data_IF_337678304113
#
_entry.id   IF_337678304113
#
_cell.length_a   1.000
_cell.length_b   1.000
_cell.length_c   1.000
_cell.angle_alpha   90.00
_cell.angle_beta   90.00
_cell.angle_gamma   90.00
#
_symmetry.space_group_name_H-M   'P 1'
#
loop_
_entity.id
_entity.type
_entity.pdbx_description
1 polymer ?
#
# COMPACT_ATOMS: atom_id res chain seq x y z
N UNK A 1 -1.39 -4.20 -17.65
CA UNK A 1 -2.44 -3.90 -17.24
C UNK A 1 -3.12 -2.68 -16.78
N UNK A 2 -4.64 -2.77 -16.69
CA UNK A 2 -4.90 -0.85 -15.97
C UNK A 2 -5.11 -0.62 -14.81
N UNK A 3 -4.68 0.30 -14.56
CA UNK A 3 -5.19 0.52 -13.31
C UNK A 3 -6.24 1.75 -13.44
N UNK A 4 -7.15 1.49 -11.98
CA UNK A 4 -8.00 2.58 -12.70
C UNK A 4 -7.42 3.91 -11.72
N UNK A 5 -7.91 5.09 -12.63
CA UNK A 5 -8.06 6.58 -12.04
C UNK A 5 -8.41 6.69 -10.79
N UNK A 6 -8.92 6.23 -10.28
CA UNK A 6 -9.33 6.49 -8.56
C UNK A 6 -8.66 6.00 -7.80
N UNK A 7 -7.51 4.75 -7.71
CA UNK A 7 -6.50 4.69 -7.25
C UNK A 7 -5.26 5.50 -7.30
N UNK A 8 -4.54 6.18 -8.23
CA UNK A 8 -3.45 7.16 -8.50
C UNK A 8 -3.93 8.55 -8.81
N UNK A 9 -5.37 8.99 -8.84
CA UNK A 9 -5.92 10.18 -9.17
C UNK A 9 -6.46 10.46 -7.67
N UNK A 10 -5.82 10.17 -6.29
CA UNK A 10 -6.30 10.80 -5.28
C UNK A 10 -5.58 11.52 -4.43
N UNK A 11 -5.43 12.07 -3.14
CA UNK A 11 -4.98 12.54 -1.99
C UNK A 11 -3.84 11.55 -1.50
N UNK A 12 -4.33 10.38 -1.37
CA UNK A 12 -3.42 9.12 -0.90
C UNK A 12 -2.25 9.21 -1.68
N UNK A 13 -2.22 8.98 -2.70
CA UNK A 13 -1.27 8.83 -3.98
C UNK A 13 -0.56 9.74 -3.73
N UNK A 14 -0.77 11.10 -4.04
CA UNK A 14 -0.31 11.87 -3.77
C UNK A 14 1.02 12.25 -2.76
N UNK A 15 0.65 11.59 -1.37
CA UNK A 15 1.38 11.30 -0.44
C UNK A 15 2.25 10.15 -1.11
N UNK A 16 2.25 9.13 -1.83
CA UNK A 16 3.02 8.13 -2.20
C UNK A 16 4.06 8.60 -2.96
N UNK A 17 3.69 9.31 -3.91
CA UNK A 17 4.27 10.16 -4.75
C UNK A 17 5.37 10.56 -4.24
N UNK A 18 4.86 11.79 -2.81
CA UNK A 18 6.05 12.57 -2.24
C UNK A 18 6.88 12.10 -1.70
N UNK A 19 6.62 10.65 -1.32
CA UNK A 19 7.90 9.68 -0.80
C UNK A 19 8.56 8.99 -1.40
N UNK A 20 8.38 9.28 -3.22
CA UNK A 20 8.98 8.24 -3.94
C UNK A 20 9.93 9.20 -4.53
N UNK A 21 9.17 10.99 -4.50
CA UNK A 21 10.35 11.96 -4.93
C UNK A 21 11.16 12.16 -4.22
N UNK A 22 10.95 12.35 -2.65
CA UNK A 22 12.02 12.11 -1.86
C UNK A 22 12.63 11.31 -1.64
N UNK A 23 12.52 10.35 -1.59
CA UNK A 23 13.98 8.96 -1.76
C UNK A 23 14.71 9.61 -3.02
N UNK A 24 14.24 9.56 -4.47
CA UNK A 24 14.77 10.01 -5.58
C UNK A 24 15.55 11.17 -5.46
N UNK A 25 15.01 12.56 -4.32
CA UNK A 25 16.09 13.51 -4.21
C UNK A 25 16.93 13.40 -3.54
N UNK A 26 17.02 12.43 -2.50
CA UNK A 26 18.14 11.94 -1.60
C UNK A 26 18.75 10.97 -1.83
N UNK A 27 18.61 9.86 -2.85
CA UNK A 27 19.34 8.91 -2.83
C UNK A 27 20.12 8.50 -4.45
N UNK A 28 19.30 9.37 -5.29
CA UNK A 28 19.21 9.33 -6.96
C UNK A 28 19.74 8.01 -7.16
N UNK A 29 19.28 6.82 -7.08
CA UNK A 29 19.83 4.88 -6.99
C UNK A 29 18.70 4.23 -6.77
N UNK A 30 18.77 3.48 -7.47
CA UNK A 30 17.68 2.69 -7.88
C UNK A 30 16.33 2.72 -7.75
N UNK A 31 15.87 1.49 -8.30
CA UNK A 31 14.35 1.62 -8.74
C UNK A 31 13.56 1.22 -8.01
N UNK A 32 12.30 1.80 -7.61
CA UNK A 32 10.54 1.90 -7.30
C UNK A 32 9.80 1.22 -8.14
N UNK A 33 9.72 -0.11 -7.96
CA UNK A 33 8.39 0.02 -9.59
C UNK A 33 6.83 0.04 -8.77
N UNK A 34 6.98 -0.12 -7.54
CA UNK A 34 5.79 0.17 -6.84
C UNK A 34 5.35 0.25 -5.40
N UNK A 35 4.77 1.60 -5.41
CA UNK A 35 4.19 1.84 -3.99
C UNK A 35 2.71 1.94 -3.76
N UNK A 36 2.38 1.00 -3.12
CA UNK A 36 1.00 0.49 -2.96
C UNK A 36 0.61 1.27 -1.10
N UNK A 37 -0.62 1.96 -0.82
CA UNK A 37 -1.24 1.47 0.35
C UNK A 37 -2.82 0.70 0.71
N UNK A 38 -2.43 0.10 1.54
CA UNK A 38 -3.67 -0.97 1.54
C UNK A 38 -4.30 -1.18 3.25
N UNK A 39 -5.00 -1.83 3.19
CA UNK A 39 -5.46 -2.71 4.67
C UNK A 39 -4.81 -3.76 4.74
N UNK A 40 -4.98 -4.33 5.94
CA UNK A 40 -4.70 -5.63 6.72
C UNK A 40 -5.29 -6.83 5.88
N UNK A 41 -6.47 -6.41 5.10
CA UNK A 41 -7.02 -7.61 3.80
C UNK A 41 -6.94 -7.52 2.74
N UNK A 42 -5.91 -6.51 2.45
CA UNK A 42 -5.22 -6.13 1.10
C UNK A 42 -6.36 -5.27 0.31
N UNK A 43 -7.11 -4.30 0.98
CA UNK A 43 -7.82 -3.70 -0.10
C UNK A 43 -7.23 -2.67 -0.18
N UNK A 44 -7.07 -1.85 -1.59
CA UNK A 44 -6.12 -0.99 -2.02
C UNK A 44 -6.74 0.28 -2.11
N UNK A 45 -5.92 1.13 -1.12
CA UNK A 45 -6.30 2.50 -0.87
C UNK A 45 -5.72 3.08 -1.58
N UNK A 46 -4.40 3.14 -2.57
CA UNK A 46 -4.08 4.27 -3.44
C UNK A 46 -2.86 3.39 -3.88
N UNK A 47 -2.24 3.84 -5.25
CA UNK A 47 -1.09 3.34 -5.37
C UNK A 47 -0.21 4.64 -6.51
N UNK A 48 1.12 4.33 -6.17
CA UNK A 48 1.48 5.74 -6.65
C UNK A 48 1.34 5.90 -8.39
N UNK A 49 1.35 7.10 -8.72
CA UNK A 49 1.50 7.70 -9.73
C UNK A 49 2.34 7.07 -11.21
N UNK A 50 3.32 6.71 -10.99
CA UNK A 50 4.27 5.85 -11.11
C UNK A 50 4.51 4.33 -11.35
N UNK A 51 3.62 4.10 -10.66
CA UNK A 51 3.39 2.30 -10.63
C UNK A 51 3.19 1.67 -11.62
N UNK A 52 4.80 0.79 -11.78
CA UNK A 52 4.65 0.03 -13.32
C UNK A 52 3.72 -0.68 -13.84
N UNK A 53 3.06 -0.24 -14.62
CA UNK A 53 2.28 -0.95 -15.29
C UNK A 53 2.14 -2.15 -15.75
N UNK A 54 3.21 -2.92 -15.98
CA UNK A 54 3.47 -4.48 -15.97
C UNK A 54 3.36 -5.12 -15.06
N UNK A 55 3.08 -4.66 -13.70
CA UNK A 55 2.94 -5.47 -12.38
C UNK A 55 1.79 -5.19 -12.07
N UNK A 56 1.13 -6.46 -11.34
CA UNK A 56 -0.56 -6.52 -11.19
C UNK A 56 -0.19 -6.27 -9.70
N UNK A 57 -0.76 -4.92 -9.47
CA UNK A 57 -1.32 -4.48 -8.58
C UNK A 57 -1.99 -5.31 -7.22
N UNK A 58 -3.24 -5.62 -7.91
CA UNK A 58 -3.61 -6.26 -6.94
C UNK A 58 -3.27 -7.62 -6.26
N UNK A 59 -1.96 -8.45 -6.74
CA UNK A 59 -1.25 -9.55 -6.25
C UNK A 59 -0.08 -9.12 -5.78
N UNK A 60 0.10 -8.04 -6.37
CA UNK A 60 1.14 -7.15 -5.19
C UNK A 60 0.47 -6.93 -3.51
N UNK A 61 -0.79 -5.97 -3.50
CA UNK A 61 -1.76 -5.76 -2.49
C UNK A 61 -1.89 -7.22 -1.38
N UNK A 62 -1.99 -8.31 -2.49
CA UNK A 62 -2.20 -9.34 -1.15
C UNK A 62 -1.73 -10.27 -1.13
N UNK A 63 -0.12 -10.48 -1.67
CA UNK A 63 0.82 -10.68 -0.83
C UNK A 63 1.66 -10.00 0.01
N UNK A 64 1.61 -8.77 -0.30
CA UNK A 64 2.16 -7.72 0.82
C UNK A 64 0.82 -7.97 2.46
N UNK A 65 0.24 -7.93 2.18
CA UNK A 65 -1.00 -8.29 3.19
C UNK A 65 -0.91 -9.68 3.66
N UNK A 66 -1.22 -10.69 3.13
CA UNK A 66 -0.31 -12.06 3.55
C UNK A 66 1.04 -12.11 4.39
N UNK A 67 2.39 -11.50 3.69
CA UNK A 67 3.28 -11.39 4.35
C UNK A 67 3.62 -10.56 5.47
N UNK A 68 2.68 -9.27 5.74
CA UNK A 68 2.28 -8.64 6.51
C UNK A 68 1.76 -9.98 8.14
N UNK A 69 0.72 -10.40 7.77
CA UNK A 69 -0.22 -11.40 8.76
C UNK A 69 0.77 -12.42 8.79
N UNK A 70 1.74 -12.97 8.33
CA UNK A 70 2.47 -14.10 8.74
C UNK A 70 3.69 -13.66 9.97
N UNK A 71 4.23 -12.04 9.55
CA UNK A 71 5.18 -11.38 9.99
C UNK A 71 4.50 -10.95 11.49
N UNK A 72 3.34 -11.26 11.59
CA UNK A 72 2.10 -10.70 12.54
C UNK A 72 2.45 -11.82 13.57
N UNK A 73 1.90 -13.05 13.20
CA UNK A 73 2.08 -14.37 13.09
C UNK A 73 3.33 -14.32 14.23
N UNK A 74 4.69 -14.68 13.84
CA UNK A 74 5.72 -14.51 13.88
C UNK A 74 6.67 -13.60 15.29
N UNK A 75 5.90 -12.41 14.93
CA UNK A 75 6.00 -11.65 16.37
C UNK A 75 5.48 -12.36 17.52
N UNK A 76 4.41 -12.95 17.73
CA UNK A 76 3.36 -13.06 18.57
C UNK A 76 4.42 -14.72 18.95
N UNK A 77 4.50 -15.53 18.09
CA UNK A 77 5.83 -16.64 18.46
C UNK A 77 6.76 -16.44 19.29
N UNK A 78 7.64 -14.97 18.46
CA UNK A 78 9.00 -14.95 19.38
C UNK A 78 9.00 -14.08 20.34
N UNK A 79 7.48 -13.32 20.85
CA UNK A 79 7.34 -13.10 22.47
C UNK A 79 8.05 -11.62 22.31
N UNK A 80 7.75 -11.02 20.77
CA UNK A 80 8.52 -9.35 20.76
C UNK A 80 7.57 -8.49 20.37
N UNK A 81 7.97 -7.46 21.17
CA UNK A 81 7.30 -6.03 21.03
C UNK A 81 6.50 -5.21 19.77
N UNK A 82 7.46 -5.64 18.60
CA UNK A 82 7.26 -4.45 17.66
C UNK A 82 7.52 -5.20 16.12
N UNK A 83 6.91 -5.17 15.11
CA UNK A 83 7.57 -5.55 13.78
C UNK A 83 7.64 -4.13 13.43
N UNK A 84 8.95 -4.13 12.63
CA UNK A 84 9.48 -3.33 12.17
C UNK A 84 8.97 -3.33 10.44
N UNK A 85 9.17 -4.14 9.75
CA UNK A 85 8.75 -4.43 8.05
C UNK A 85 8.91 -6.42 8.25
N UNK A 86 8.19 -6.91 7.32
CA UNK A 86 8.10 -8.09 6.66
C UNK A 86 9.38 -7.62 4.97
N UNK A 87 10.08 -8.49 4.91
CA UNK A 87 10.45 -8.60 3.35
C UNK A 87 10.77 -9.71 2.91
N UNK A 88 10.35 -9.68 1.29
CA UNK A 88 10.77 -10.68 0.45
C UNK A 88 12.39 -10.20 -0.55
N UNK A 89 13.25 -11.03 -0.36
CA UNK A 89 14.38 -10.48 -1.25
C UNK A 89 14.67 -11.80 -1.90
N UNK A 90 14.88 -11.32 -3.42
CA UNK A 90 15.08 -12.32 -4.12
C UNK A 90 16.34 -11.35 -4.97
N UNK A 91 17.09 -12.07 -5.98
CA UNK A 91 18.32 -11.64 -6.59
C UNK A 91 18.87 -9.74 -6.92
N UNK A 92 17.54 -9.80 -7.36
CA UNK A 92 17.17 -8.63 -7.98
C UNK A 92 16.05 -7.71 -8.20
N UNK A 93 15.30 -8.01 -6.68
CA UNK A 93 14.07 -7.39 -6.82
C UNK A 93 13.30 -8.07 -5.06
N UNK A 94 13.07 -6.89 -4.23
CA UNK A 94 12.70 -6.58 -2.63
C UNK A 94 11.19 -5.96 -2.94
N UNK A 95 10.57 -7.18 -2.08
CA UNK A 95 9.77 -6.83 -1.90
C UNK A 95 9.75 -6.42 -0.04
N UNK A 96 8.82 -5.13 0.41
CA UNK A 96 8.87 -4.71 1.54
C UNK A 96 7.34 -4.43 2.10
N UNK A 97 6.93 -4.92 3.42
CA UNK A 97 5.37 -4.29 3.55
C UNK A 97 6.01 -3.95 5.07
N UNK A 98 5.23 -2.52 5.03
CA UNK A 98 5.13 -2.03 6.71
C UNK A 98 4.10 -1.43 7.41
N UNK A 99 3.49 -1.22 8.26
CA UNK A 99 2.67 -0.89 9.15
C UNK A 99 2.92 0.68 9.00
N UNK A 100 1.77 1.82 9.12
CA UNK A 100 2.18 2.93 9.12
C UNK A 100 0.83 3.45 10.20
N UNK A 101 0.02 2.56 11.01
CA UNK A 101 -0.49 2.50 12.25
C UNK A 101 -2.06 2.25 11.56
N UNK A 102 -3.03 2.67 12.68
CA UNK A 102 -4.46 1.86 12.75
C UNK A 102 -5.36 3.18 12.24
N UNK A 103 -5.98 3.22 11.79
CA UNK A 103 -7.33 3.93 11.42
C UNK A 103 -8.79 3.59 12.06
N UNK A 104 -9.02 4.26 12.23
CA UNK A 104 -10.66 4.13 13.64
C UNK A 104 -11.99 4.20 12.39
N UNK A 105 -12.28 3.18 12.02
CA UNK A 105 -13.74 3.04 11.62
C UNK A 105 -14.83 2.91 12.38
N UNK A 106 -15.89 3.69 12.04
CA UNK A 106 -17.52 3.56 13.23
C UNK A 106 -17.99 1.92 13.25
N UNK A 107 -17.85 1.18 11.99
CA UNK A 107 -18.57 -0.29 12.15
C UNK A 107 -17.51 -1.23 12.11
N UNK A 108 -16.28 -0.87 11.90
CA UNK A 108 -15.35 -2.27 11.77
C UNK A 108 -14.29 -1.92 12.41
N UNK A 109 -14.34 -1.25 13.53
CA UNK A 109 -13.14 -1.14 14.87
C UNK A 109 -11.59 -0.37 14.32
N UNK A 110 -10.47 -0.78 14.15
CA UNK A 110 -9.65 -0.24 13.92
C UNK A 110 -9.09 -1.58 12.84
N UNK A 111 -8.23 -0.75 11.86
CA UNK A 111 -7.98 -1.16 10.52
C UNK A 111 -6.35 -0.65 10.34
N UNK A 112 -6.07 -1.76 10.36
CA UNK A 112 -3.91 -1.24 10.31
C UNK A 112 -4.20 -0.81 8.68
N UNK A 113 -2.98 0.05 8.37
CA UNK A 113 -2.83 0.60 7.65
C UNK A 113 -1.52 -0.03 6.55
N UNK A 114 -1.32 -0.67 5.70
CA UNK A 114 0.27 -0.83 5.30
C UNK A 114 0.75 0.03 4.41
N UNK A 115 1.84 -0.13 4.03
CA UNK A 115 2.09 0.62 2.66
C UNK A 115 3.53 -1.06 2.14
N UNK A 116 3.16 -1.11 0.92
CA UNK A 116 3.80 -2.07 -0.07
C UNK A 116 4.72 -1.54 -0.65
N UNK A 117 5.92 -1.70 -0.58
CA UNK A 117 7.11 -1.71 -1.72
C UNK A 117 7.78 -2.66 -2.16
N UNK A 118 8.13 -2.20 -3.96
CA UNK A 118 8.54 -3.04 -4.58
C UNK A 118 10.03 -2.57 -5.47
N UNK A 119 11.08 -2.97 -5.34
CA UNK A 119 11.96 -2.01 -5.22
C UNK A 119 13.01 -2.98 -5.63
N UNK A 120 14.10 -2.68 -6.45
CA UNK A 120 15.19 -3.67 -7.46
C UNK A 120 16.31 -3.43 -5.97
N UNK A 121 17.75 -4.25 -6.05
CA UNK A 121 18.04 -4.34 -4.98
C UNK A 121 19.41 -3.04 -5.16
N UNK A 122 18.92 -2.41 -5.66
CA UNK A 122 19.78 -1.10 -5.57
C UNK A 122 19.23 -0.08 -4.79
N UNK A 123 18.44 0.07 -4.40
CA UNK A 123 17.21 0.70 -3.20
C UNK A 123 18.14 1.10 -1.96
N UNK A 124 18.19 2.07 -1.65
CA UNK A 124 18.50 2.41 -0.20
C UNK A 124 17.46 2.18 0.57
N UNK A 125 16.77 1.19 1.31
CA UNK A 125 15.30 0.78 2.18
C UNK A 125 15.63 1.79 3.43
N UNK A 126 16.41 1.35 4.66
CA UNK A 126 16.72 2.98 5.35
C UNK A 126 16.33 3.66 5.12
N UNK A 127 16.60 4.81 3.99
CA UNK A 127 15.99 5.89 3.40
C UNK A 127 14.73 5.74 3.15
N UNK A 128 14.34 5.12 2.77
CA UNK A 128 12.60 4.61 2.35
C UNK A 128 11.91 4.27 3.23
N UNK A 129 11.95 3.87 4.61
CA UNK A 129 11.57 3.22 5.91
C UNK A 129 11.60 5.07 6.25
N UNK A 130 12.55 5.61 6.18
CA UNK A 130 12.92 7.23 7.29
C UNK A 130 11.22 7.71 6.33
N UNK A 131 11.38 7.84 5.06
CA UNK A 131 10.40 8.33 4.28
C UNK A 131 9.06 8.13 4.39
N UNK A 132 8.72 6.91 4.91
CA UNK A 132 7.22 6.19 4.96
C UNK A 132 7.08 6.70 6.33
N UNK A 133 7.72 6.57 7.44
CA UNK A 133 7.47 7.02 8.75
C UNK A 133 6.92 8.24 8.80
N UNK A 134 8.04 9.64 8.08
CA UNK A 134 7.50 10.55 8.18
C UNK A 134 6.47 11.28 7.55
N UNK A 135 6.19 10.74 6.43
CA UNK A 135 4.58 10.52 5.66
C UNK A 135 3.12 9.80 6.23
N UNK A 136 3.44 9.05 7.65
CA UNK A 136 2.65 7.80 8.17
C UNK A 136 1.72 8.75 8.70
N UNK A 137 1.97 10.39 9.40
CA UNK A 137 0.36 10.87 9.63
C UNK A 137 -0.27 11.26 8.48
N UNK A 138 0.62 12.19 7.19
CA UNK A 138 -0.04 12.37 6.37
C UNK A 138 -1.18 11.49 5.54
N UNK A 139 -0.47 10.39 5.32
CA UNK A 139 -1.45 9.29 4.67
C UNK A 139 -2.34 8.94 5.64
N UNK A 140 -2.28 8.50 6.89
CA UNK A 140 -3.73 8.31 7.74
C UNK A 140 -4.65 9.90 7.44
N UNK A 141 -3.85 10.82 7.43
CA UNK A 141 -4.85 12.09 7.59
C UNK A 141 -5.29 12.18 6.52
N UNK A 142 -5.05 11.67 4.97
CA UNK A 142 -5.56 12.24 3.80
C UNK A 142 -6.56 10.70 3.76
N UNK A 143 -6.20 9.32 4.40
CA UNK A 143 -7.34 8.43 4.47
C UNK A 143 -8.48 9.33 4.98
N UNK A 144 -8.18 9.88 6.21
CA UNK A 144 -9.46 9.89 6.99
C UNK A 144 -10.36 10.85 6.53
N UNK A 145 -9.40 11.80 5.89
CA UNK A 145 -9.97 12.90 4.95
C UNK A 145 -11.30 12.17 3.99
N UNK A 146 -10.23 11.57 3.49
CA UNK A 146 -11.59 10.68 2.11
C UNK A 146 -13.10 9.91 2.35
N UNK A 147 -14.08 10.60 2.36
CA UNK A 147 -15.17 9.58 2.45
C UNK A 147 -15.09 8.18 1.52
N UNK A 148 -14.53 8.36 0.49
CA UNK A 148 -14.76 7.38 -0.85
C UNK A 148 -14.24 6.30 0.14
N UNK A 149 -12.60 6.71 0.52
CA UNK A 149 -11.77 5.56 0.96
C UNK A 149 -12.48 5.06 2.45
N UNK A 150 -13.17 6.20 3.11
CA UNK A 150 -13.44 5.44 4.33
C UNK A 150 -14.62 4.42 4.07
N UNK A 151 -15.54 4.74 3.39
CA UNK A 151 -16.35 3.91 2.80
C UNK A 151 -15.82 2.55 2.21
N UNK A 152 -14.67 2.46 1.36
CA UNK A 152 -14.33 1.53 0.59
C UNK A 152 -13.31 0.18 1.83
N UNK A 153 -12.93 1.41 3.28
CA UNK A 153 -12.29 0.37 3.97
C UNK A 153 -13.11 -0.56 5.11
N UNK A 154 -14.67 0.19 4.86
CA UNK A 154 -15.94 -0.21 5.61
C UNK A 154 -16.46 -1.43 4.92
N UNK A 155 -16.10 -1.73 3.32
CA UNK A 155 -17.01 -2.39 2.65
C UNK A 155 -16.77 -4.52 3.32
N UNK A 156 -17.93 -5.28 2.94
CA UNK A 156 -17.40 -5.93 3.56
C UNK A 156 -16.45 -7.03 2.12
N UNK A 157 -16.08 -8.19 2.17
CA UNK A 157 -15.53 -8.94 0.85
C UNK A 157 -16.52 -8.92 -0.31
N UNK A 158 -17.79 -8.70 0.34
CA UNK A 158 -18.98 -9.05 -0.93
C UNK A 158 -19.10 -8.14 -1.89
N UNK A 159 -19.44 -6.83 -0.89
CA UNK A 159 -19.48 -5.64 -1.06
C UNK A 159 -18.69 -4.94 -2.54
N UNK A 160 -16.99 -5.15 -1.62
CA UNK A 160 -15.81 -5.33 -2.22
C UNK A 160 -15.78 -5.90 -4.06
N UNK A 161 -16.35 -7.46 -3.31
CA UNK A 161 -16.55 -7.91 -5.05
C UNK A 161 -17.19 -7.14 -5.85
N UNK A 162 -18.40 -6.91 -5.96
CA UNK A 162 -19.35 -6.27 -6.21
C UNK A 162 -18.81 -5.18 -6.64
N UNK A 163 -18.33 -3.56 -5.96
CA UNK A 163 -17.76 -2.68 -6.47
C UNK A 163 -16.82 -2.70 -7.71
N UNK A 164 -15.40 -3.95 -7.24
CA UNK A 164 -15.02 -4.13 -8.27
C UNK A 164 -15.25 -4.51 -9.86
N UNK A 165 -16.36 -5.55 -9.67
CA UNK A 165 -17.21 -5.99 -11.25
C UNK A 165 -17.19 -4.54 -11.65
N UNK A 166 -17.71 -3.50 -10.98
CA UNK A 166 -18.20 -2.15 -11.16
C UNK A 166 -17.56 -1.31 -11.91
N UNK A 167 -16.34 -1.15 -11.11
CA UNK A 167 -15.05 -0.51 -11.65
C UNK A 167 -14.19 -1.68 -12.90
N UNK A 168 -14.52 -2.45 -13.22
CA UNK A 168 -14.07 -2.87 -14.27
C UNK A 168 -15.49 -2.88 -15.45
N UNK A 169 -16.38 -3.09 -15.37
CA UNK A 169 -17.60 -2.71 -16.26
C UNK A 169 -17.26 -1.34 -17.06
N UNK A 170 -16.97 -0.62 -16.11
CA UNK A 170 -17.31 1.10 -16.29
C UNK A 170 -15.45 1.06 -17.22
N UNK A 171 -14.93 0.55 -17.18
CA UNK A 171 -13.39 0.66 -17.73
C UNK A 171 -13.28 -0.09 -19.02
N UNK A 172 -13.81 -1.38 -19.39
CA UNK A 172 -13.90 -1.67 -20.53
C UNK A 172 -15.43 -1.59 -21.24
N UNK A 173 -16.13 -0.90 -21.05
CA UNK A 173 -17.67 -0.22 -21.50
C UNK A 173 -17.16 1.15 -21.94
N UNK A 174 -16.24 2.11 -21.17
CA UNK A 174 -15.58 2.87 -21.88
C UNK A 174 -15.05 3.52 -23.04
N UNK A 175 -14.85 2.00 -23.50
CA UNK A 175 -14.18 1.89 -25.26
C UNK A 175 -14.72 1.58 -26.08
#
# INVERSE_FOLDING_TARGET
>A
MFVPKALYENQVSNVLDDIRYNYGMLTRKGYIYGLIAIDQDAKIIAVDSRFDRKLNYWDLSSIGAALYGVARQAQDFFDTDSLVRATLIYKDLQLYVKSIGDIALTKKGKREILVVLLVDNMVNIGVLILQMRKFSIKLKQEITKSQVVMNKLQMSEQELKEHLKDLKKRVFEST
#
